data_IF_872183840875
#
_entry.id   IF_872183840875
#
_cell.length_a   1.000
_cell.length_b   1.000
_cell.length_c   1.000
_cell.angle_alpha   90.00
_cell.angle_beta   90.00
_cell.angle_gamma   90.00
#
_symmetry.space_group_name_H-M   'P 1'
#
loop_
_entity.id
_entity.type
_entity.pdbx_description
1 polymer ?
#
# COMPACT_ATOMS: atom_id res chain seq x y z
N UNK A 1 2.52 3.68 14.92
CA UNK A 1 3.07 4.83 13.65
C UNK A 1 3.35 5.95 14.55
N UNK A 2 4.01 6.77 13.97
CA UNK A 2 3.75 8.44 14.93
C UNK A 2 2.80 9.09 14.70
N UNK A 3 2.45 9.69 15.84
CA UNK A 3 1.12 10.35 15.95
C UNK A 3 1.18 11.07 14.21
N UNK A 4 2.12 12.11 13.80
CA UNK A 4 1.53 12.88 12.93
C UNK A 4 1.46 11.90 11.14
N UNK A 5 1.93 10.76 11.35
CA UNK A 5 2.06 9.62 10.42
C UNK A 5 0.40 9.01 10.14
N UNK A 6 0.05 8.57 11.50
CA UNK A 6 -1.39 8.36 11.99
C UNK A 6 -2.52 9.64 11.87
N UNK A 7 -2.19 10.67 12.01
CA UNK A 7 -3.08 11.91 11.57
C UNK A 7 -3.36 11.97 10.26
N UNK A 8 -1.93 11.67 9.26
CA UNK A 8 -2.22 11.77 7.94
C UNK A 8 -2.78 10.94 7.44
N UNK A 9 -3.18 9.94 7.76
CA UNK A 9 -3.71 8.79 7.21
C UNK A 9 -4.91 8.80 7.78
N UNK A 10 -5.41 9.61 8.61
CA UNK A 10 -7.07 9.44 8.93
C UNK A 10 -7.53 10.47 8.47
N UNK A 11 -6.55 12.15 7.67
CA UNK A 11 -6.93 12.59 6.55
C UNK A 11 -6.87 12.34 5.20
N UNK A 12 -6.56 11.21 4.92
CA UNK A 12 -7.09 10.52 3.96
C UNK A 12 -7.96 9.42 3.61
N UNK A 13 -8.91 9.59 4.72
CA UNK A 13 -9.92 8.33 4.70
C UNK A 13 -9.87 6.98 5.78
N UNK A 14 -9.01 7.04 6.42
CA UNK A 14 -8.31 5.66 7.00
C UNK A 14 -9.42 6.27 8.58
N UNK A 15 -10.47 5.15 8.63
CA UNK A 15 -10.98 4.74 9.93
C UNK A 15 -10.10 4.52 11.31
N UNK A 16 -9.15 3.41 11.00
CA UNK A 16 -8.24 2.74 12.06
C UNK A 16 -6.66 3.24 11.16
N UNK A 17 -5.95 3.86 12.18
CA UNK A 17 -5.04 3.65 12.40
C UNK A 17 -4.19 2.66 13.76
N UNK A 18 -3.54 1.62 12.96
CA UNK A 18 -2.84 0.89 14.12
C UNK A 18 -1.13 1.03 14.14
N UNK A 19 -0.41 0.55 14.98
CA UNK A 19 0.88 -0.03 15.17
C UNK A 19 1.00 -1.29 14.53
N UNK A 20 2.02 -1.50 13.35
CA UNK A 20 2.50 -2.55 12.84
C UNK A 20 2.77 -3.72 13.20
N UNK A 21 3.77 -3.25 14.64
CA UNK A 21 4.54 -4.08 15.15
C UNK A 21 3.45 -4.92 16.26
N UNK A 22 2.18 -4.87 16.11
CA UNK A 22 1.10 -5.53 16.87
C UNK A 22 0.04 -5.43 16.34
N UNK A 23 -0.50 -5.36 14.86
CA UNK A 23 -1.44 -5.74 14.02
C UNK A 23 -2.39 -7.01 15.07
N UNK A 24 -2.41 -7.52 15.38
CA UNK A 24 -3.41 -8.14 16.46
C UNK A 24 -3.85 -7.60 17.26
N UNK A 25 -3.26 -7.22 18.51
CA UNK A 25 -3.72 -6.48 19.78
C UNK A 25 -3.97 -5.37 19.32
N UNK A 26 -3.70 -4.65 18.53
CA UNK A 26 -4.35 -3.02 18.17
C UNK A 26 -5.51 -3.28 17.15
N UNK A 27 -5.54 -4.37 16.73
CA UNK A 27 -6.97 -4.31 15.49
C UNK A 27 -7.95 -5.19 16.75
N UNK A 28 -7.66 -6.29 17.77
CA UNK A 28 -8.27 -6.43 18.84
C UNK A 28 -8.86 -5.06 19.75
N UNK A 29 -8.37 -4.08 19.79
CA UNK A 29 -8.26 -3.36 20.49
C UNK A 29 -9.64 -2.25 19.87
N UNK A 30 -9.38 -2.26 19.03
CA UNK A 30 -10.79 -1.66 18.00
C UNK A 30 -11.91 -2.46 17.79
N UNK A 31 -12.01 -3.71 18.23
CA UNK A 31 -13.26 -5.04 18.47
C UNK A 31 -13.01 -5.88 16.61
N UNK A 32 -12.38 -5.81 15.96
CA UNK A 32 -11.66 -6.47 15.14
C UNK A 32 -11.13 -7.44 15.18
N UNK A 33 -11.09 -8.28 14.87
CA UNK A 33 -11.28 -10.17 15.10
C UNK A 33 -10.38 -10.10 14.00
N UNK A 34 -11.11 -10.26 12.78
CA UNK A 34 -10.64 -10.33 11.71
C UNK A 34 -11.08 -9.60 10.24
N UNK A 35 -10.77 -9.23 9.32
CA UNK A 35 -10.47 -8.66 8.21
C UNK A 35 -10.53 -9.39 6.85
N UNK A 36 -11.66 -9.01 5.77
CA UNK A 36 -12.05 -9.77 4.76
C UNK A 36 -10.98 -9.24 3.27
N UNK A 37 -10.27 -8.37 3.66
CA UNK A 37 -9.36 -7.86 2.63
C UNK A 37 -7.97 -7.13 3.15
N UNK A 38 -6.70 -7.90 3.09
CA UNK A 38 -5.57 -7.44 3.27
C UNK A 38 -5.08 -6.67 2.15
N UNK A 39 -4.22 -5.50 2.04
CA UNK A 39 -3.29 -5.70 0.79
C UNK A 39 -1.71 -5.45 1.85
N UNK A 40 -0.61 -5.91 1.31
CA UNK A 40 0.65 -5.74 1.27
C UNK A 40 1.25 -5.18 0.71
N UNK A 41 1.51 -3.60 0.86
CA UNK A 41 2.96 -2.73 0.21
C UNK A 41 4.12 -2.20 0.53
N UNK A 42 4.26 -2.78 1.53
CA UNK A 42 5.85 -2.80 1.62
C UNK A 42 6.97 -4.17 2.30
N UNK A 43 6.53 -5.15 2.53
CA UNK A 43 6.99 -6.28 3.18
C UNK A 43 6.34 -7.43 3.65
N UNK A 44 6.47 -8.38 2.95
CA UNK A 44 5.24 -9.49 2.89
C UNK A 44 6.11 -10.47 3.37
N UNK A 45 7.12 -10.91 3.92
CA UNK A 45 8.04 -11.24 4.67
C UNK A 45 7.57 -10.91 6.02
N UNK A 46 8.07 -9.79 6.74
CA UNK A 46 7.71 -9.31 7.92
C UNK A 46 5.98 -9.44 8.50
N UNK A 47 4.96 -9.30 7.37
CA UNK A 47 3.42 -9.18 7.73
C UNK A 47 2.64 -10.52 7.71
N UNK A 48 3.78 -11.55 6.99
CA UNK A 48 2.94 -12.92 6.67
C UNK A 48 2.47 -13.45 7.80
N UNK A 49 3.00 -13.85 9.48
CA UNK A 49 2.47 -14.54 9.97
C UNK A 49 0.90 -13.68 10.98
N UNK A 50 1.41 -12.43 10.45
CA UNK A 50 -0.19 -11.53 11.34
C UNK A 50 -1.12 -11.24 10.19
N UNK A 51 -0.83 -11.27 8.82
CA UNK A 51 -1.50 -11.02 8.00
C UNK A 51 -2.67 -12.09 7.80
N UNK A 52 -2.09 -13.58 7.99
CA UNK A 52 -2.17 -14.99 7.96
C UNK A 52 -3.53 -15.48 8.99
N UNK A 53 -3.48 -15.18 9.94
CA UNK A 53 -3.75 -14.48 11.58
C UNK A 53 -5.32 -13.94 11.31
N UNK A 54 -4.80 -13.00 10.88
CA UNK A 54 -6.30 -11.69 11.03
C UNK A 54 -7.10 -12.07 9.62
N UNK A 55 -6.69 -12.76 8.17
CA UNK A 55 -7.43 -12.83 7.29
C UNK A 55 -9.08 -13.43 7.84
N UNK A 56 -9.80 -12.97 7.19
CA UNK A 56 -10.82 -13.66 7.67
C UNK A 56 -11.11 -14.86 7.05
N UNK A 57 -12.03 -15.76 7.56
CA UNK A 57 -12.43 -17.27 6.81
C UNK A 57 -12.77 -16.40 5.25
N UNK A 58 -12.71 -17.33 3.88
CA UNK A 58 -12.74 -17.15 3.08
C UNK A 58 -12.30 -15.51 2.30
N UNK A 59 -11.37 -14.38 3.14
CA UNK A 59 -10.66 -13.75 2.40
C UNK A 59 -9.74 -13.42 1.94
N UNK A 60 -9.45 -12.49 1.45
CA UNK A 60 -8.26 -12.12 0.19
C UNK A 60 -7.25 -11.49 0.38
N UNK A 61 -6.25 -11.77 0.50
CA UNK A 61 -4.44 -11.06 0.88
C UNK A 61 -4.18 -10.71 -0.44
N UNK A 62 -4.16 -9.90 -0.75
CA UNK A 62 -3.07 -9.63 -1.99
C UNK A 62 -2.16 -8.55 -1.98
N UNK A 63 -0.83 -9.29 -2.53
CA UNK A 63 0.65 -8.55 -2.01
C UNK A 63 0.83 -7.97 -3.65
N UNK A 64 2.15 -7.00 -3.40
CA UNK A 64 2.50 -6.29 -4.60
C UNK A 64 4.29 -6.31 -4.12
N UNK A 65 4.99 -6.87 -3.13
CA UNK A 65 5.85 -7.13 -3.44
C UNK A 65 6.18 -8.69 -2.86
N UNK A 66 7.48 -8.60 -3.43
CA UNK A 66 7.94 -10.01 -3.03
C UNK A 66 8.56 -10.51 -2.01
N UNK A 67 8.49 -11.66 -1.45
CA UNK A 67 8.71 -12.55 -0.77
C UNK A 67 10.47 -13.17 -0.92
N UNK A 68 11.26 -12.67 0.20
CA UNK A 68 12.42 -13.24 0.18
C UNK A 68 12.46 -14.76 0.93
N UNK A 69 11.52 -14.92 1.42
CA UNK A 69 11.39 -16.66 2.36
C UNK A 69 10.46 -17.47 1.82
N UNK A 70 10.11 -18.42 2.10
CA UNK A 70 9.09 -19.00 1.40
C UNK A 70 7.68 -19.04 2.39
N UNK A 71 7.12 -18.76 2.03
CA UNK A 71 5.36 -18.59 2.89
C UNK A 71 5.11 -19.61 3.00
N UNK A 72 4.44 -19.90 4.45
CA UNK A 72 3.75 -21.14 5.04
C UNK A 72 2.42 -20.78 4.58
N UNK A 73 1.60 -21.65 3.34
CA UNK A 73 0.65 -21.10 2.92
C UNK A 73 -0.53 -21.78 3.38
N UNK A 74 0.10 -23.16 4.07
CA UNK A 74 -1.50 -23.84 5.23
C UNK A 74 -2.36 -23.04 6.07
N UNK A 75 -1.19 -22.11 6.60
CA UNK A 75 -2.13 -21.07 7.63
C UNK A 75 -3.58 -20.49 6.83
N UNK A 76 -3.86 -20.48 5.74
CA UNK A 76 -4.31 -20.10 5.12
C UNK A 76 -5.21 -21.08 4.98
N UNK A 77 -5.46 -22.01 4.78
CA UNK A 77 -6.13 -23.10 4.48
C UNK A 77 -7.55 -24.02 5.21
N UNK A 78 -7.51 -23.59 6.25
CA UNK A 78 -8.20 -24.08 7.23
C UNK A 78 -9.36 -22.58 7.05
N UNK A 79 -8.91 -21.46 6.55
CA UNK A 79 -9.85 -20.64 5.86
C UNK A 79 -10.27 -20.41 4.84
N UNK A 80 -9.91 -21.35 4.03
CA UNK A 80 -9.89 -21.51 2.45
C UNK A 80 -9.65 -19.75 2.19
N UNK A 81 -9.16 -19.07 2.98
CA UNK A 81 -8.52 -17.71 2.16
C UNK A 81 -7.38 -17.87 1.29
N UNK A 82 -7.26 -16.79 0.33
CA UNK A 82 -6.84 -16.48 -1.01
C UNK A 82 -5.77 -15.62 -0.94
N UNK A 83 -4.12 -15.92 -1.24
CA UNK A 83 -3.22 -15.03 -1.87
C UNK A 83 -3.00 -15.20 -3.24
N UNK A 84 -3.30 -13.33 -3.72
CA UNK A 84 -2.88 -13.04 -4.84
C UNK A 84 -2.07 -12.13 -5.21
N UNK A 85 -1.39 -12.30 -5.95
CA UNK A 85 -0.39 -11.52 -6.90
C UNK A 85 -0.71 -10.34 -7.36
N UNK A 86 -0.13 -9.25 -7.03
CA UNK A 86 0.03 -8.11 -8.19
C UNK A 86 1.01 -7.07 -8.47
N UNK A 87 1.18 -7.56 -10.05
CA UNK A 87 1.92 -6.78 -10.73
C UNK A 87 1.64 -6.19 -11.46
N UNK A 88 2.10 -4.79 -11.75
CA UNK A 88 1.76 -3.40 -12.20
C UNK A 88 2.21 -3.65 -13.79
N UNK A 89 3.01 -4.61 -14.09
CA UNK A 89 3.21 -4.92 -15.60
C UNK A 89 2.56 -6.03 -16.39
N UNK A 90 2.02 -6.88 -15.32
CA UNK A 90 1.70 -8.00 -16.18
C UNK A 90 0.79 -7.95 -17.54
N UNK A 91 -0.34 -7.15 -17.34
CA UNK A 91 -1.11 -6.74 -18.93
C UNK A 91 -0.32 -6.65 -19.83
N UNK A 92 0.95 -5.84 -20.18
CA UNK A 92 1.83 -5.31 -20.72
C UNK A 92 2.38 -6.05 -20.85
N UNK A 93 3.19 -6.86 -20.38
CA UNK A 93 4.12 -7.81 -20.47
C UNK A 93 3.81 -9.22 -21.05
N UNK A 94 2.72 -9.99 -20.54
CA UNK A 94 2.00 -10.87 -21.24
C UNK A 94 0.87 -10.25 -22.21
N UNK A 95 0.78 -9.18 -22.69
CA UNK A 95 0.00 -8.94 -23.82
C UNK A 95 -1.62 -9.40 -23.38
N UNK A 96 -2.00 -9.30 -22.62
CA UNK A 96 -2.87 -9.73 -22.03
C UNK A 96 -4.47 -8.79 -23.11
N UNK A 97 -5.14 -10.21 -22.81
CA UNK A 97 -6.42 -9.48 -23.67
C UNK A 97 -7.13 -8.27 -22.87
N UNK A 98 -7.09 -7.38 -21.88
CA UNK A 98 -7.38 -6.89 -21.02
C UNK A 98 -6.35 -5.69 -21.07
N UNK A 99 -5.27 -5.50 -22.14
CA UNK A 99 -3.81 -4.70 -21.96
C UNK A 99 -4.11 -3.37 -21.72
N UNK A 100 -5.91 -2.76 -22.52
CA UNK A 100 -6.13 -0.99 -22.41
C UNK A 100 -6.76 -1.12 -20.84
N UNK A 101 -6.87 -1.91 -20.17
CA UNK A 101 -7.66 -1.63 -18.69
C UNK A 101 -6.74 -0.86 -17.94
N UNK A 102 -5.68 -1.03 -17.82
CA UNK A 102 -4.44 0.06 -17.14
C UNK A 102 -4.73 1.28 -17.29
N UNK A 103 -4.61 1.76 -18.54
CA UNK A 103 -5.09 3.10 -18.98
C UNK A 103 -6.18 3.91 -18.56
N UNK A 104 -7.51 2.78 -18.95
CA UNK A 104 -8.67 2.95 -18.26
C UNK A 104 -8.94 3.49 -16.64
N UNK A 105 -8.14 2.56 -16.09
CA UNK A 105 -8.05 2.86 -14.43
C UNK A 105 -7.31 4.11 -13.89
N UNK A 106 -6.28 4.42 -14.79
CA UNK A 106 -6.16 5.34 -14.76
C UNK A 106 -6.36 7.22 -14.98
N UNK A 107 -7.44 6.93 -16.15
CA UNK A 107 -8.21 7.74 -16.65
C UNK A 107 -9.08 7.58 -15.08
N UNK A 108 -9.84 6.63 -14.84
CA UNK A 108 -10.79 6.40 -13.87
C UNK A 108 -10.18 7.29 -12.23
N UNK A 109 -8.92 6.92 -12.12
CA UNK A 109 -8.25 7.78 -11.00
C UNK A 109 -7.92 9.15 -11.30
N UNK A 110 -7.54 10.21 -12.11
CA UNK A 110 -7.74 10.76 -12.89
C UNK A 110 -8.79 12.02 -12.29
N UNK A 111 -9.98 11.14 -12.87
CA UNK A 111 -11.36 11.98 -12.58
C UNK A 111 -11.68 12.39 -10.91
N UNK A 112 -11.00 11.10 -10.61
CA UNK A 112 -11.33 10.91 -8.87
C UNK A 112 -10.64 12.19 -8.39
N UNK A 113 -9.76 12.33 -8.70
CA UNK A 113 -8.81 13.74 -8.02
C UNK A 113 -9.28 14.85 -8.90
N UNK A 114 -9.12 14.85 -9.84
CA UNK A 114 -10.25 16.61 -10.90
C UNK A 114 -11.26 16.78 -9.89
N UNK A 115 -12.06 16.12 -9.05
CA UNK A 115 -13.41 15.76 -8.68
C UNK A 115 -13.57 16.41 -7.11
N UNK A 116 -12.36 16.08 -6.48
CA UNK A 116 -12.14 15.75 -5.41
C UNK A 116 -12.05 14.85 -4.14
N UNK A 117 -12.57 13.96 -5.12
CA UNK A 117 -12.68 12.60 -4.43
C UNK A 117 -11.94 11.75 -4.14
N UNK A 118 -10.84 11.86 -4.30
CA UNK A 118 -9.51 11.59 -4.34
C UNK A 118 -8.66 12.68 -4.11
N UNK A 119 -7.60 12.66 -2.84
CA UNK A 119 -6.96 13.81 -2.48
C UNK A 119 -5.49 13.04 -3.33
N UNK A 120 -4.60 14.06 -3.88
CA UNK A 120 -3.14 14.13 -4.30
C UNK A 120 -2.11 13.80 -2.77
N UNK A 121 -1.15 12.67 -3.37
CA UNK A 121 0.01 12.24 -1.85
C UNK A 121 0.96 13.34 -2.13
N UNK A 122 0.90 14.14 -2.95
CA UNK A 122 2.22 15.38 -3.48
C UNK A 122 1.85 15.85 -1.74
N UNK A 123 3.25 16.27 -0.97
CA UNK A 123 3.47 16.80 0.17
C UNK A 123 4.61 17.98 0.03
N UNK A 124 5.48 17.64 -1.34
CA UNK A 124 6.45 18.52 -1.26
C UNK A 124 6.58 18.69 -2.87
N UNK A 125 7.35 19.90 -3.30
CA UNK A 125 7.89 20.51 -4.54
C UNK A 125 9.02 21.06 -4.55
N UNK A 126 9.93 20.90 -4.62
CA UNK A 126 11.49 21.21 -4.85
C UNK A 126 11.28 22.06 -6.40
N UNK A 127 11.99 23.11 -6.32
CA UNK A 127 11.82 23.95 -7.77
C UNK A 127 13.34 24.03 -7.95
N UNK A 128 13.13 23.95 -9.77
CA UNK A 128 14.39 24.21 -10.53
C UNK A 128 14.81 22.87 -10.78
N UNK A 129 15.19 22.35 -11.56
CA UNK A 129 16.07 21.06 -12.40
C UNK A 129 17.79 21.58 -11.68
N UNK A 130 17.78 20.59 -10.88
CA UNK A 130 19.24 21.06 -10.73
C UNK A 130 19.99 20.07 -9.75
N UNK A 131 21.22 19.43 -10.25
CA UNK A 131 21.82 18.29 -9.44
C UNK A 131 21.64 18.34 -7.77
N UNK A 132 21.41 19.69 -7.11
CA UNK A 132 21.30 19.85 -5.68
C UNK A 132 19.92 19.14 -5.11
N UNK A 133 19.07 19.69 -6.43
CA UNK A 133 17.44 19.57 -6.12
C UNK A 133 16.99 17.79 -5.93
N UNK A 134 17.77 17.08 -7.04
CA UNK A 134 17.31 16.34 -7.18
C UNK A 134 18.07 15.06 -5.72
N UNK A 135 19.36 15.56 -5.42
CA UNK A 135 20.01 14.89 -4.49
C UNK A 135 19.05 14.94 -2.66
N UNK A 136 18.78 16.50 -3.06
CA UNK A 136 17.93 16.50 -2.03
C UNK A 136 16.56 15.79 -2.15
N UNK A 137 16.04 15.67 -3.18
CA UNK A 137 14.53 14.59 -3.06
C UNK A 137 15.27 13.48 -3.10
N UNK A 138 16.10 12.42 -3.08
CA UNK A 138 16.90 11.47 -2.98
C UNK A 138 17.36 11.18 -1.80
N UNK A 139 17.99 12.19 -0.76
CA UNK A 139 18.31 12.16 0.12
C UNK A 139 16.79 11.94 1.34
N UNK A 140 15.52 12.68 1.00
CA UNK A 140 14.57 12.74 2.02
C UNK A 140 13.65 11.81 1.77
N UNK A 141 13.98 10.66 0.55
CA UNK A 141 13.27 9.35 0.49
C UNK A 141 13.83 8.22 1.11
N UNK A 142 15.09 8.75 0.62
CA UNK A 142 15.98 7.41 1.67
C UNK A 142 15.88 7.55 3.37
N UNK A 143 15.77 8.58 3.71
CA UNK A 143 15.70 8.97 5.00
C UNK A 143 14.57 8.10 5.54
N UNK A 144 13.42 7.95 5.13
CA UNK A 144 12.37 6.44 5.50
C UNK A 144 11.48 7.26 6.07
N UNK A 145 11.46 8.56 6.25
CA UNK A 145 10.49 9.20 7.20
C UNK A 145 9.59 10.41 6.05
N UNK A 146 9.87 10.55 4.87
CA UNK A 146 8.87 11.09 4.13
C UNK A 146 7.44 10.56 4.11
N UNK A 147 6.09 11.87 4.41
CA UNK A 147 4.80 11.23 4.06
C UNK A 147 4.23 11.85 2.64
N UNK A 148 4.03 10.52 2.02
CA UNK A 148 3.26 11.40 0.61
C UNK A 148 4.04 11.63 -0.37
N UNK A 149 4.47 12.03 -1.36
CA UNK A 149 5.54 12.09 -2.48
C UNK A 149 6.69 13.62 -2.67
N UNK A 150 7.39 13.74 -3.16
CA UNK A 150 8.13 14.99 -3.38
C UNK A 150 8.20 14.95 -5.17
N UNK A 151 7.92 16.08 -5.32
CA UNK A 151 8.17 16.21 -7.10
C UNK A 151 8.90 17.25 -6.91
N UNK A 152 9.99 17.41 -8.23
CA UNK A 152 10.99 17.99 -9.00
C UNK A 152 10.15 19.23 -9.74
N UNK A 153 10.10 20.18 -9.70
CA UNK A 153 9.60 21.08 -10.99
C UNK A 153 11.02 21.74 -11.74
N UNK A 154 10.23 21.84 -13.19
CA UNK A 154 11.65 22.78 -14.21
C UNK A 154 11.22 24.28 -13.81
#
# INVERSE_FOLDING_TARGET
SREDSAQWCRDRGADHVVNYRDLKGELAKQGLTFVDYIFILNDTDGHWDAVSELIAPQGHICSIVENAHPLNQDKLKSKSAALHWEFMYTRSMYQTADMARQGEILNEVAKLVDNGVVESSLSETLHGLSVESITEAHRKVLDGHMRGKVVVEY
#
